data_IF_774161644178
#
_entry.id   IF_774161644178
#
_cell.length_a   1.000
_cell.length_b   1.000
_cell.length_c   1.000
_cell.angle_alpha   90.00
_cell.angle_beta   90.00
_cell.angle_gamma   90.00
#
_symmetry.space_group_name_H-M   'P 1'
#
loop_
_entity.id
_entity.type
_entity.pdbx_description
1 polymer ?
#
# COMPACT_ATOMS: atom_id res chain seq x y z
N UNK A 1 16.78 -2.88 -2.94
CA UNK A 1 17.29 -1.81 -3.80
C UNK A 1 17.44 -0.53 -3.28
N UNK A 2 17.87 0.39 -2.85
CA UNK A 2 18.27 1.31 -1.79
C UNK A 2 17.64 2.58 -2.45
N UNK A 3 17.52 2.80 -3.89
CA UNK A 3 17.11 3.80 -4.58
C UNK A 3 15.35 3.79 -4.50
N UNK A 4 14.93 3.08 -4.61
CA UNK A 4 13.41 2.96 -3.72
C UNK A 4 12.98 3.44 -3.11
N UNK A 5 13.58 3.68 -2.26
CA UNK A 5 13.14 4.11 -0.90
C UNK A 5 12.36 5.84 -1.02
N UNK A 6 13.06 6.46 -1.63
CA UNK A 6 12.41 7.96 -1.94
C UNK A 6 12.21 8.60 -3.49
N UNK A 7 11.95 7.53 -3.92
CA UNK A 7 11.26 7.48 -5.32
C UNK A 7 9.88 7.92 -4.84
N UNK A 8 9.57 8.94 -5.87
CA UNK A 8 8.01 9.49 -5.63
C UNK A 8 7.19 8.59 -6.08
N UNK A 9 5.67 9.22 -5.87
CA UNK A 9 4.52 8.23 -6.80
C UNK A 9 5.00 8.18 -8.50
N UNK A 10 4.69 9.18 -8.88
CA UNK A 10 5.14 9.41 -10.17
C UNK A 10 6.20 8.74 -10.74
N UNK A 11 7.65 8.72 -10.40
CA UNK A 11 8.79 7.50 -10.52
C UNK A 11 8.08 6.25 -10.46
N UNK A 12 7.54 5.96 -9.44
CA UNK A 12 7.35 4.61 -9.56
C UNK A 12 6.13 3.99 -10.10
N UNK A 13 5.16 4.76 -10.07
CA UNK A 13 3.83 3.82 -10.90
C UNK A 13 5.06 4.33 -12.67
N UNK A 14 5.75 5.20 -12.93
CA UNK A 14 6.44 4.86 -14.30
C UNK A 14 7.50 3.96 -13.99
N UNK A 15 8.01 2.83 -13.64
CA UNK A 15 8.99 2.20 -13.17
C UNK A 15 7.80 0.47 -13.74
N UNK A 16 6.56 0.65 -12.92
CA UNK A 16 5.44 -0.43 -12.88
C UNK A 16 5.51 -0.44 -14.40
N UNK A 17 5.03 0.91 -14.90
CA UNK A 17 4.46 1.29 -15.99
C UNK A 17 5.46 0.28 -17.19
N UNK A 18 6.85 0.62 -17.03
CA UNK A 18 7.95 0.06 -17.85
C UNK A 18 8.36 -1.64 -17.90
N UNK A 19 7.60 -2.17 -16.60
CA UNK A 19 7.96 -3.15 -16.34
C UNK A 19 9.65 -3.22 -15.72
N UNK A 20 9.92 -2.24 -15.34
CA UNK A 20 11.24 -1.75 -14.97
C UNK A 20 11.18 -2.67 -13.34
N UNK A 21 9.87 -2.60 -12.54
CA UNK A 21 9.73 -3.09 -11.14
C UNK A 21 8.50 -3.38 -11.08
N UNK A 22 8.39 -4.46 -10.07
CA UNK A 22 6.78 -5.30 -10.82
C UNK A 22 5.68 -4.63 -8.70
N UNK A 23 4.74 -4.93 -9.20
CA UNK A 23 3.78 -4.49 -8.42
C UNK A 23 4.49 -5.41 -7.01
N UNK A 24 4.75 -6.42 -7.22
CA UNK A 24 4.91 -6.95 -6.06
C UNK A 24 6.64 -6.82 -5.37
N UNK A 25 7.20 -6.30 -5.63
CA UNK A 25 8.60 -5.65 -5.72
C UNK A 25 8.76 -4.63 -4.86
N UNK A 26 7.88 -3.60 -5.28
CA UNK A 26 7.29 -2.62 -4.88
C UNK A 26 6.78 -2.85 -3.23
N UNK A 27 5.52 -3.72 -3.05
CA UNK A 27 5.35 -4.38 -2.07
C UNK A 27 6.15 -5.05 -0.70
N UNK A 28 7.25 -6.19 -1.51
CA UNK A 28 8.13 -6.59 -0.77
C UNK A 28 9.07 -5.49 -0.04
N UNK A 29 9.93 -4.54 -0.76
CA UNK A 29 10.54 -3.33 -0.37
C UNK A 29 9.95 -2.10 0.73
N UNK A 30 8.01 -2.36 0.59
CA UNK A 30 7.78 -1.59 1.81
C UNK A 30 7.38 -2.07 2.89
N UNK A 31 7.14 -3.17 2.67
CA UNK A 31 7.44 -4.21 3.90
C UNK A 31 8.63 -4.06 4.54
N UNK A 32 9.48 -4.86 4.16
CA UNK A 32 10.95 -4.61 4.66
C UNK A 32 11.81 -3.33 4.94
N UNK A 33 11.03 -2.23 4.54
CA UNK A 33 11.01 -0.95 5.31
C UNK A 33 10.34 -0.90 6.58
N UNK A 34 9.06 -1.32 6.59
CA UNK A 34 8.24 -1.23 7.97
C UNK A 34 8.81 -2.39 9.00
N UNK A 35 9.13 -3.50 8.51
CA UNK A 35 9.76 -4.16 9.68
C UNK A 35 10.91 -3.61 9.88
N UNK A 36 11.87 -2.93 9.68
CA UNK A 36 13.41 -2.65 9.74
C UNK A 36 13.23 -1.13 10.92
N UNK A 37 12.13 -0.20 10.52
CA UNK A 37 11.71 1.43 11.26
C UNK A 37 10.89 1.31 11.77
N UNK A 38 9.29 0.69 12.09
CA UNK A 38 8.34 1.04 12.57
C UNK A 38 8.00 1.10 14.21
N UNK A 39 9.33 0.02 14.67
CA UNK A 39 9.29 -0.21 15.70
C UNK A 39 9.99 0.41 16.76
N UNK A 40 10.89 1.99 15.58
CA UNK A 40 11.04 2.67 16.30
C UNK A 40 10.17 4.17 15.48
N UNK A 41 9.23 4.09 15.28
CA UNK A 41 8.73 5.31 14.21
C UNK A 41 6.86 5.25 14.78
N UNK A 42 6.67 3.96 15.00
CA UNK A 42 5.12 3.61 15.10
C UNK A 42 4.37 4.66 14.29
N UNK A 43 4.54 4.70 13.19
CA UNK A 43 3.44 5.00 11.70
C UNK A 43 2.34 4.35 11.64
N UNK A 44 2.51 2.96 11.56
CA UNK A 44 1.28 2.05 11.20
C UNK A 44 0.58 1.26 12.28
N UNK A 45 -0.87 1.94 12.37
CA UNK A 45 -1.77 0.86 13.16
C UNK A 45 -1.86 -0.54 12.74
N UNK A 46 -1.87 -0.57 11.20
CA UNK A 46 -2.07 -2.04 10.85
C UNK A 46 -1.25 -1.84 9.33
N UNK A 47 -1.17 -3.00 9.45
CA UNK A 47 -0.08 -3.75 7.63
C UNK A 47 -0.86 -4.48 7.57
N UNK A 48 -1.52 -4.65 5.77
CA UNK A 48 -2.37 -5.71 5.47
C UNK A 48 -1.29 -6.66 4.73
N UNK A 49 -0.59 -6.95 5.30
CA UNK A 49 0.81 -8.02 4.79
C UNK A 49 0.47 -8.85 3.59
N UNK A 50 -0.39 -9.54 3.70
CA UNK A 50 -0.92 -10.98 2.93
C UNK A 50 -1.65 -10.38 1.88
N UNK A 51 -2.79 -9.60 2.10
CA UNK A 51 -3.40 -8.83 1.37
C UNK A 51 -2.78 -8.00 0.07
N UNK A 52 -2.03 -7.12 0.64
CA UNK A 52 -1.34 -5.86 -0.06
C UNK A 52 -0.52 -7.26 -1.05
N UNK A 53 0.58 -8.60 -0.50
CA UNK A 53 1.06 -9.30 -1.90
C UNK A 53 -0.10 -9.77 -2.83
N UNK A 54 -1.14 -10.07 -2.55
CA UNK A 54 -2.16 -10.97 -3.08
C UNK A 54 -2.79 -9.97 -4.46
N UNK A 55 -2.45 -8.65 -4.03
CA UNK A 55 -3.63 -7.52 -4.80
C UNK A 55 -2.52 -7.10 -5.67
N UNK A 56 -0.75 -7.18 -5.28
CA UNK A 56 0.17 -6.90 -6.24
C UNK A 56 0.55 -8.21 -6.97
N UNK A 57 0.57 -9.40 -7.01
CA UNK A 57 0.10 -10.77 -7.69
C UNK A 57 -0.83 -10.12 -8.89
N UNK A 58 -2.29 -10.12 -8.76
CA UNK A 58 -2.85 -9.64 -9.65
C UNK A 58 -2.90 -8.24 -10.42
N UNK A 59 -2.38 -7.13 -9.53
CA UNK A 59 -1.98 -6.09 -10.79
C UNK A 59 -0.49 -6.18 -11.38
N UNK A 60 0.29 -7.76 -11.04
CA UNK A 60 1.21 -7.85 -12.14
C UNK A 60 0.81 -8.55 -13.41
N UNK A 61 -0.31 -9.02 -12.83
CA UNK A 61 -1.08 -9.81 -14.14
C UNK A 61 -1.95 -9.03 -14.93
N UNK A 62 -2.43 -7.97 -14.53
CA UNK A 62 -3.60 -7.03 -15.20
C UNK A 62 -2.71 -6.36 -16.56
N UNK A 63 -3.53 -6.72 -17.39
CA UNK A 63 -3.16 -5.75 -18.78
C UNK A 63 -2.42 -4.55 -19.26
N UNK A 64 -1.90 -4.34 -19.49
CA UNK A 64 -1.23 -2.98 -19.84
C UNK A 64 -2.26 -1.54 -20.10
N UNK A 65 -3.07 -1.64 -21.31
CA UNK A 65 -3.93 -1.42 -21.68
C UNK A 65 -5.19 -1.19 -20.91
N UNK A 66 -5.44 -1.64 -19.30
CA UNK A 66 -6.48 -1.74 -18.37
C UNK A 66 -5.81 -1.55 -17.09
N UNK A 67 -4.43 -0.59 -17.14
CA UNK A 67 -3.74 -0.16 -16.01
C UNK A 67 -3.84 1.14 -15.65
N UNK A 68 -4.68 1.73 -14.75
CA UNK A 68 -5.24 3.01 -14.14
C UNK A 68 -3.00 4.37 -14.04
N UNK A 69 -3.35 5.17 -14.00
CA UNK A 69 -2.13 5.84 -13.36
C UNK A 69 -1.34 5.73 -11.98
N UNK A 70 -2.05 4.88 -11.84
CA UNK A 70 -1.53 4.23 -10.51
C UNK A 70 -1.19 3.35 -9.89
N UNK A 71 -1.44 2.35 -11.07
CA UNK A 71 -1.79 0.91 -11.01
C UNK A 71 -0.18 0.00 -10.75
N UNK A 72 -0.11 -0.80 -9.77
CA UNK A 72 0.94 -1.27 -9.04
C UNK A 72 1.52 -0.43 -7.77
N UNK A 73 1.40 0.49 -7.91
CA UNK A 73 1.84 1.72 -6.61
C UNK A 73 1.42 1.16 -5.32
N UNK A 74 2.24 1.32 -4.63
CA UNK A 74 1.85 0.77 -2.57
C UNK A 74 1.57 1.93 -2.68
N UNK A 75 0.44 2.22 -1.13
CA UNK A 75 -0.10 3.58 -0.82
C UNK A 75 -0.15 3.42 0.42
N UNK A 76 -0.47 4.12 1.88
CA UNK A 76 -0.54 4.07 2.96
C UNK A 76 -1.84 5.07 3.01
N UNK A 77 -3.02 4.40 3.94
CA UNK A 77 -4.12 5.00 4.31
C UNK A 77 -4.16 5.65 5.72
N UNK A 78 -4.13 7.42 5.74
CA UNK A 78 -4.53 7.73 6.77
C UNK A 78 -5.33 7.31 8.18
N UNK A 79 -5.59 6.67 9.24
CA UNK A 79 -6.22 6.22 10.05
C UNK A 79 -7.99 7.19 10.47
N UNK A 80 -7.91 7.75 9.79
CA UNK A 80 -9.07 9.00 9.29
C UNK A 80 -10.04 8.51 8.62
N UNK A 81 -10.02 7.30 7.31
CA UNK A 81 -10.53 7.05 6.18
C UNK A 81 -10.37 5.67 6.54
N UNK A 82 -12.17 5.28 6.06
CA UNK A 82 -12.74 3.65 6.01
C UNK A 82 -11.46 2.76 5.16
N UNK A 83 -11.23 1.59 5.03
CA UNK A 83 -10.49 0.47 4.65
C UNK A 83 -11.64 -0.49 5.31
N UNK A 84 -12.30 -1.16 4.29
CA UNK A 84 -13.56 -1.96 4.42
C UNK A 84 -12.74 -3.59 5.10
N UNK A 85 -13.43 -3.71 6.36
CA UNK A 85 -13.55 -4.81 7.29
C UNK A 85 -12.54 -4.27 8.38
N UNK A 86 -11.79 -3.20 8.05
CA UNK A 86 -10.62 -2.89 9.53
C UNK A 86 -11.56 -1.31 9.59
N UNK A 87 -11.39 -1.60 11.46
CA UNK A 87 -11.64 -0.20 12.31
C UNK A 87 -10.96 1.08 12.11
N UNK A 88 -11.61 2.00 11.87
CA UNK A 88 -11.07 3.36 11.45
C UNK A 88 -10.97 4.00 13.22
N UNK A 89 -9.71 4.51 13.73
CA UNK A 89 -9.45 4.36 14.83
C UNK A 89 -9.35 6.03 15.31
N UNK A 90 -9.04 7.04 14.56
CA UNK A 90 -9.10 8.67 14.57
C UNK A 90 -7.44 8.06 15.57
N UNK A 91 -7.01 8.08 15.80
CA UNK A 91 -5.69 8.08 16.63
C UNK A 91 -6.42 7.20 18.26
N UNK A 92 -7.06 6.61 18.14
CA UNK A 92 -8.35 6.24 19.75
C UNK A 92 -8.70 4.97 19.57
N UNK A 93 -8.83 4.12 20.94
CA UNK A 93 -8.68 2.87 21.19
C UNK A 93 -10.74 2.72 20.83
N UNK A 94 -10.89 3.29 21.07
CA UNK A 94 -12.82 3.71 21.17
C UNK A 94 -13.43 2.81 20.22
N UNK A 95 -12.61 3.19 18.63
CA UNK A 95 -13.77 2.29 17.68
C UNK A 95 -12.90 1.10 17.36
N UNK A 96 -14.03 0.58 17.68
CA UNK A 96 -13.38 -1.27 17.12
C UNK A 96 -14.35 -1.79 16.08
N UNK A 97 -15.26 -1.38 15.44
CA UNK A 97 -16.51 -1.43 14.63
C UNK A 97 -15.72 -1.48 13.19
N UNK A 98 -15.54 -2.83 12.61
CA UNK A 98 -15.38 -2.83 11.06
C UNK A 98 -15.86 -1.75 10.32
N UNK A 99 -15.63 -0.95 9.42
CA UNK A 99 -15.69 -0.50 7.94
C UNK A 99 -16.88 -1.10 7.44
N UNK A 100 -17.85 -0.85 6.57
CA UNK A 100 -18.58 -1.91 5.49
C UNK A 100 -18.27 -2.16 4.62
N UNK A 101 -17.44 -0.46 3.90
CA UNK A 101 -16.71 -0.22 2.47
C UNK A 101 -15.50 0.35 2.87
N UNK A 102 -15.06 0.87 1.70
CA UNK A 102 -14.06 1.96 1.66
C UNK A 102 -14.64 3.51 1.57
N UNK A 103 -13.78 4.98 1.94
CA UNK A 103 -14.23 5.89 1.62
C UNK A 103 -14.17 6.00 0.79
N UNK A 104 -15.24 6.73 0.16
CA UNK A 104 -15.48 7.58 -0.63
C UNK A 104 -14.51 9.09 -0.68
N UNK A 105 -14.19 9.89 -1.63
CA UNK A 105 -12.89 10.80 -1.73
C UNK A 105 -13.38 12.17 -0.96
#
# INVERSE_FOLDING_TARGET
MTGLNFTGVAEQAQLVSQGAVSSAELIEHAIDRIDHLDDQLNAFAYVLRDEARAEAAVRDATPVDERGPLHGVPIAIKDENDVAGLPTAFGGAAFTTPAAADSEV
#
